data_IF_730211188338
#
_entry.id   IF_730211188338
#
_cell.length_a   1.000
_cell.length_b   1.000
_cell.length_c   1.000
_cell.angle_alpha   90.00
_cell.angle_beta   90.00
_cell.angle_gamma   90.00
#
_symmetry.space_group_name_H-M   'P 1'
#
loop_
_entity.id
_entity.type
_entity.pdbx_description
1 polymer ?
#
# COMPACT_ATOMS: atom_id res chain seq x y z
N UNK A 1 -59.68 45.35 12.31
CA UNK A 1 -58.21 44.87 12.43
C UNK A 1 -58.25 43.60 11.46
N UNK A 2 -57.99 43.17 10.62
CA UNK A 2 -57.52 42.12 10.04
C UNK A 2 -55.86 41.25 10.23
N UNK A 3 -55.64 40.39 10.78
CA UNK A 3 -54.41 39.76 10.99
C UNK A 3 -54.03 39.20 10.05
N UNK A 4 -52.95 39.22 9.01
CA UNK A 4 -52.31 38.63 8.08
C UNK A 4 -51.38 37.80 9.12
N UNK A 5 -51.27 37.05 8.52
CA UNK A 5 -50.11 35.51 9.07
C UNK A 5 -49.59 35.22 8.18
N UNK A 6 -48.11 35.84 7.88
CA UNK A 6 -47.30 35.21 6.75
C UNK A 6 -46.23 33.86 7.11
N UNK A 7 -46.52 33.15 6.71
CA UNK A 7 -45.88 31.72 6.49
C UNK A 7 -44.81 31.97 6.07
N UNK A 8 -43.66 31.98 7.13
CA UNK A 8 -42.66 31.59 7.22
C UNK A 8 -41.69 30.51 6.30
N UNK A 9 -41.88 30.39 5.08
CA UNK A 9 -41.40 29.26 4.44
C UNK A 9 -39.84 29.37 4.80
N UNK A 10 -39.23 27.95 5.37
CA UNK A 10 -37.71 27.88 5.73
C UNK A 10 -37.54 27.37 4.72
N UNK A 11 -36.57 26.97 3.32
CA UNK A 11 -35.72 26.62 2.52
C UNK A 11 -34.49 26.19 3.06
N UNK A 12 -34.25 25.18 3.33
CA UNK A 12 -33.09 24.53 3.78
C UNK A 12 -32.40 24.42 2.85
N UNK A 13 -31.36 24.66 2.29
CA UNK A 13 -29.98 24.98 1.20
C UNK A 13 -29.11 23.94 2.35
N UNK A 14 -29.44 22.57 1.70
CA UNK A 14 -28.14 21.76 1.99
C UNK A 14 -27.17 22.01 1.08
N UNK A 15 -26.20 22.80 1.94
CA UNK A 15 -24.85 22.96 1.59
C UNK A 15 -24.11 21.32 1.56
N UNK A 16 -24.45 20.96 -0.06
CA UNK A 16 -23.40 19.84 -0.30
C UNK A 16 -21.98 20.08 -0.50
N UNK A 17 -21.40 20.59 0.47
CA UNK A 17 -19.68 20.30 0.29
C UNK A 17 -19.26 19.81 -0.93
N UNK A 18 -18.70 20.32 -1.82
CA UNK A 18 -18.65 19.61 -3.19
C UNK A 18 -17.12 19.11 -3.18
N UNK A 19 -16.95 17.61 -3.32
CA UNK A 19 -15.84 16.71 -3.11
C UNK A 19 -14.99 17.34 -3.97
N UNK A 20 -13.57 17.63 -3.24
CA UNK A 20 -12.43 17.86 -3.99
C UNK A 20 -12.21 17.09 -4.87
N UNK A 21 -11.89 16.62 -5.60
CA UNK A 21 -11.76 15.98 -7.15
C UNK A 21 -10.52 16.17 -7.57
N UNK A 22 -9.10 15.53 -8.31
CA UNK A 22 -8.01 15.57 -8.34
C UNK A 22 -8.09 14.87 -9.78
N UNK A 23 -6.69 15.00 -10.53
CA UNK A 23 -6.25 13.69 -11.76
C UNK A 23 -6.70 13.78 -12.94
N UNK A 24 -6.67 12.53 -13.41
CA UNK A 24 -7.65 12.18 -14.68
C UNK A 24 -7.42 10.79 -15.14
N UNK A 25 -8.26 9.87 -16.22
CA UNK A 25 -7.99 8.90 -16.45
C UNK A 25 -7.45 8.80 -17.73
N UNK A 26 -5.59 8.12 -17.83
CA UNK A 26 -5.04 7.80 -18.97
C UNK A 26 -5.76 6.24 -19.70
N UNK A 27 -6.28 6.08 -20.41
CA UNK A 27 -6.62 4.86 -21.23
C UNK A 27 -5.46 5.25 -22.82
N UNK A 28 -4.84 3.85 -22.26
CA UNK A 28 -3.91 3.20 -23.47
C UNK A 28 -4.26 1.82 -24.38
N UNK A 29 -5.86 1.15 -23.55
CA UNK A 29 -6.66 0.48 -24.51
C UNK A 29 -8.14 0.75 -24.06
N UNK A 30 -8.62 0.57 -24.41
CA UNK A 30 -10.86 0.75 -23.90
C UNK A 30 -10.81 0.29 -22.97
N UNK A 31 -10.55 -1.52 -22.84
CA UNK A 31 -10.31 -2.10 -21.99
C UNK A 31 -9.97 -1.83 -20.46
N UNK A 32 -8.97 -0.72 -20.42
CA UNK A 32 -9.15 0.08 -19.26
C UNK A 32 -10.69 0.23 -18.66
N UNK A 33 -11.39 0.86 -19.75
CA UNK A 33 -12.68 1.14 -18.83
C UNK A 33 -14.03 -0.04 -18.01
N UNK A 34 -13.22 -1.28 -18.18
CA UNK A 34 -14.05 -2.41 -17.86
C UNK A 34 -13.33 -2.39 -16.31
N UNK A 35 -11.97 -1.77 -15.62
CA UNK A 35 -12.17 -1.30 -14.22
C UNK A 35 -12.21 -0.42 -13.93
N UNK A 36 -12.36 0.75 -14.42
CA UNK A 36 -13.03 2.08 -13.79
C UNK A 36 -13.70 2.80 -14.89
N UNK A 37 -15.10 3.61 -14.45
CA UNK A 37 -15.65 4.24 -15.38
C UNK A 37 -14.79 5.39 -16.11
N UNK A 38 -15.12 5.63 -17.00
CA UNK A 38 -14.73 6.77 -17.54
C UNK A 38 -15.27 7.87 -17.25
N UNK A 39 -16.36 8.29 -16.12
CA UNK A 39 -16.90 9.78 -15.70
C UNK A 39 -16.49 9.37 -14.51
N UNK A 40 -15.83 8.29 -13.69
CA UNK A 40 -14.96 8.76 -12.41
C UNK A 40 -13.98 9.50 -11.99
N UNK A 41 -14.13 9.98 -10.78
CA UNK A 41 -12.99 11.11 -10.34
C UNK A 41 -12.75 10.16 -9.23
N UNK A 42 -11.32 10.65 -9.14
CA UNK A 42 -10.49 10.42 -7.98
C UNK A 42 -10.78 11.68 -6.70
N UNK A 43 -11.61 11.12 -5.69
CA UNK A 43 -11.69 12.15 -4.67
C UNK A 43 -11.09 11.88 -3.81
N UNK A 44 -10.39 13.42 -3.36
CA UNK A 44 -9.36 13.26 -2.19
C UNK A 44 -10.49 13.61 -0.98
N UNK A 45 -9.77 12.91 0.34
CA UNK A 45 -10.05 12.23 1.30
C UNK A 45 -9.85 13.29 2.33
N UNK A 46 -8.64 13.53 2.31
CA UNK A 46 -7.55 13.85 3.83
C UNK A 46 -6.15 14.43 2.91
N UNK A 47 -5.81 15.43 3.45
CA UNK A 47 -4.43 16.03 3.42
C UNK A 47 -3.62 16.76 4.43
N UNK A 48 -2.18 16.71 3.86
CA UNK A 48 -1.40 17.24 4.90
C UNK A 48 -0.05 16.06 5.56
N UNK A 49 -0.44 15.23 4.64
CA UNK A 49 0.61 13.85 5.61
C UNK A 49 1.96 14.35 4.44
N UNK A 50 3.12 13.71 5.12
CA UNK A 50 4.73 14.17 4.60
C UNK A 50 5.09 12.94 3.64
N UNK A 51 4.67 11.86 3.97
CA UNK A 51 4.49 10.65 3.26
C UNK A 51 3.31 9.47 3.33
N UNK A 52 2.16 9.14 3.12
CA UNK A 52 1.47 8.84 3.25
C UNK A 52 1.35 7.11 2.29
N UNK A 53 1.31 5.88 3.65
CA UNK A 53 2.04 5.03 3.03
C UNK A 53 0.47 3.83 3.38
N UNK A 54 1.05 2.34 3.03
CA UNK A 54 0.38 1.21 3.62
C UNK A 54 -1.28 1.20 3.90
N UNK A 55 -2.29 1.68 3.09
CA UNK A 55 -3.16 1.81 2.92
C UNK A 55 -4.20 0.19 3.40
N UNK A 56 -5.21 0.23 4.63
CA UNK A 56 -5.52 -1.39 4.74
C UNK A 56 -6.97 -1.04 4.86
N UNK A 57 -7.92 -1.90 4.39
CA UNK A 57 -9.30 -1.60 4.89
C UNK A 57 -9.68 -2.60 6.40
N UNK A 58 -10.14 -2.40 7.09
CA UNK A 58 -10.33 -2.85 8.15
C UNK A 58 -11.95 -3.16 8.52
N UNK A 59 -12.50 -4.70 7.53
CA UNK A 59 -13.82 -4.73 7.44
C UNK A 59 -14.74 -5.09 8.34
N UNK A 60 -14.40 -5.39 9.29
CA UNK A 60 -15.37 -5.46 10.84
C UNK A 60 -15.58 -4.11 11.52
N UNK A 61 -15.14 -3.20 11.03
CA UNK A 61 -14.92 -1.72 11.40
C UNK A 61 -15.52 -0.28 10.45
N UNK A 62 -15.62 -0.84 9.38
CA UNK A 62 -16.30 0.12 8.15
C UNK A 62 -14.70 1.44 8.25
N UNK A 63 -13.80 1.19 8.80
CA UNK A 63 -12.31 1.98 8.33
C UNK A 63 -11.27 1.77 7.41
N UNK A 64 -10.80 2.63 6.78
CA UNK A 64 -9.28 2.40 6.22
C UNK A 64 -8.18 3.01 7.75
N UNK A 65 -7.12 2.11 7.37
CA UNK A 65 -5.90 2.50 8.01
C UNK A 65 -5.03 2.86 7.26
N UNK A 66 -4.23 3.92 7.09
CA UNK A 66 -2.56 3.81 6.47
C UNK A 66 -1.81 4.96 7.48
N UNK A 67 -0.88 4.81 7.09
CA UNK A 67 0.78 5.44 7.85
C UNK A 67 1.10 6.73 7.27
N UNK A 68 1.54 7.43 7.83
CA UNK A 68 2.36 8.84 7.54
C UNK A 68 3.65 7.97 8.19
N UNK A 69 4.36 7.99 7.12
CA UNK A 69 5.89 6.87 7.64
C UNK A 69 6.83 8.31 8.45
N UNK A 70 6.95 9.11 8.06
CA UNK A 70 8.08 10.47 8.71
C UNK A 70 7.17 10.92 10.12
N UNK A 71 6.06 10.97 10.13
CA UNK A 71 5.70 11.42 11.14
C UNK A 71 4.96 10.21 12.37
N UNK A 72 5.46 9.47 12.03
CA UNK A 72 5.41 8.07 12.97
C UNK A 72 3.91 7.40 14.02
N UNK A 73 2.91 7.74 12.63
CA UNK A 73 1.61 7.35 13.42
C UNK A 73 0.85 6.57 11.86
N UNK A 74 0.13 6.03 12.48
CA UNK A 74 -1.10 5.61 11.94
C UNK A 74 -2.44 6.24 11.93
N UNK A 75 -2.96 6.92 10.80
CA UNK A 75 -3.93 7.68 10.61
C UNK A 75 -5.12 6.37 10.60
N UNK A 76 -6.60 6.63 11.12
CA UNK A 76 -7.29 5.44 10.23
C UNK A 76 -9.03 7.01 9.87
N UNK A 77 -9.19 6.42 8.45
CA UNK A 77 -9.83 7.20 8.06
C UNK A 77 -11.77 6.35 8.36
N UNK A 78 -13.07 7.07 8.43
CA UNK A 78 -13.84 6.74 8.18
C UNK A 78 -15.12 7.36 8.04
N UNK A 79 -15.38 6.79 6.82
CA UNK A 79 -16.87 7.52 6.16
C UNK A 79 -17.64 8.13 7.35
N UNK A 80 -17.94 9.61 7.24
CA UNK A 80 -18.98 10.21 7.72
C UNK A 80 -18.26 10.86 9.43
N UNK A 81 -17.13 9.72 9.73
CA UNK A 81 -16.14 10.52 11.46
C UNK A 81 -15.24 11.58 10.73
N UNK A 82 -14.38 11.26 9.58
CA UNK A 82 -13.13 11.79 8.64
C UNK A 82 -12.01 11.12 9.23
N UNK A 83 -10.44 11.50 9.49
CA UNK A 83 -9.42 11.32 10.01
C UNK A 83 -9.36 11.72 11.43
N UNK A 84 -8.94 10.31 12.24
CA UNK A 84 -8.41 10.61 12.98
C UNK A 84 -6.95 9.85 13.31
N UNK A 85 -6.26 10.36 14.45
CA UNK A 85 -5.13 9.00 14.80
C UNK A 85 -5.41 7.94 14.85
N UNK A 86 -4.65 7.23 14.78
CA UNK A 86 -4.65 5.74 15.29
C UNK A 86 -3.98 5.28 16.21
N UNK A 87 -2.92 5.28 15.81
CA UNK A 87 -1.64 4.46 16.65
C UNK A 87 -0.21 5.22 16.58
N UNK A 88 0.07 6.26 17.62
CA UNK A 88 1.76 6.87 17.71
C UNK A 88 2.10 6.61 18.98
N UNK A 89 3.45 5.87 19.12
CA UNK A 89 4.01 6.03 18.06
C UNK A 89 3.75 4.48 17.03
N UNK A 90 3.67 4.79 15.91
CA UNK A 90 3.58 3.21 14.91
C UNK A 90 4.56 2.39 14.08
N UNK A 91 5.87 3.22 14.73
CA UNK A 91 6.76 2.00 14.44
C UNK A 91 8.24 2.49 14.70
N UNK A 92 8.53 3.64 15.48
CA UNK A 92 9.92 3.46 15.77
C UNK A 92 9.06 3.80 17.69
N UNK A 93 10.17 3.02 18.64
CA UNK A 93 9.91 3.24 20.14
C UNK A 93 10.96 3.92 20.73
N UNK A 94 11.46 4.73 19.66
CA UNK A 94 12.90 5.43 20.65
C UNK A 94 14.14 4.79 21.32
N UNK A 95 14.62 3.46 20.81
CA UNK A 95 15.92 2.59 21.40
C UNK A 95 17.11 2.73 19.98
N UNK A 96 16.30 3.30 19.01
CA UNK A 96 17.96 3.00 17.75
C UNK A 96 18.03 4.55 16.76
N UNK A 97 19.13 5.01 16.44
CA UNK A 97 19.39 6.00 15.73
C UNK A 97 17.93 5.69 14.36
N UNK A 98 17.55 6.67 14.15
CA UNK A 98 16.35 6.51 13.32
C UNK A 98 16.77 7.80 12.18
N UNK A 99 15.80 7.55 10.81
CA UNK A 99 16.07 8.09 9.76
C UNK A 99 14.79 9.09 9.00
N UNK A 100 14.26 9.68 8.02
CA UNK A 100 13.52 10.68 8.20
C UNK A 100 11.93 10.18 7.95
N UNK A 101 12.26 8.44 7.90
CA UNK A 101 10.92 7.61 7.88
C UNK A 101 10.93 6.49 8.83
N UNK A 102 10.55 6.89 10.48
CA UNK A 102 10.45 6.14 11.69
C UNK A 102 9.37 5.01 11.50
N UNK A 103 8.26 5.28 11.45
CA UNK A 103 7.19 4.92 11.61
C UNK A 103 7.03 3.75 10.82
N UNK A 104 5.70 3.12 10.98
CA UNK A 104 5.15 1.88 9.70
C UNK A 104 4.83 2.09 8.62
N UNK A 105 5.20 1.45 7.81
CA UNK A 105 4.66 1.41 6.34
C UNK A 105 4.01 0.96 5.95
N UNK A 106 4.12 -0.37 5.06
CA UNK A 106 3.12 -1.38 4.82
C UNK A 106 2.35 -2.27 6.17
N UNK A 107 0.82 -2.40 5.63
CA UNK A 107 0.09 -2.38 6.77
C UNK A 107 -0.92 -3.66 6.29
N UNK A 108 -0.82 -4.74 6.53
CA UNK A 108 -2.29 -5.49 6.82
C UNK A 108 -2.97 -5.47 7.46
N UNK A 109 -4.69 -6.51 6.87
CA UNK A 109 -5.37 -7.26 8.72
C UNK A 109 -4.88 -8.49 8.19
N UNK A 110 -4.66 -9.53 9.10
CA UNK A 110 -4.30 -10.83 8.78
C UNK A 110 -5.19 -11.63 8.89
N UNK A 111 -5.28 -12.67 8.50
CA UNK A 111 -6.71 -14.12 8.89
C UNK A 111 -7.33 -13.71 10.35
N UNK A 112 -6.83 -13.59 10.98
CA UNK A 112 -7.08 -13.60 12.57
C UNK A 112 -7.66 -11.77 13.20
N UNK A 113 -7.95 -11.05 11.80
CA UNK A 113 -8.07 -9.94 12.52
C UNK A 113 -7.67 -8.59 13.05
N UNK A 114 -6.10 -9.09 12.92
CA UNK A 114 -5.53 -8.16 13.63
C UNK A 114 -4.10 -7.59 12.95
N UNK A 115 -3.98 -6.31 13.44
CA UNK A 115 -3.17 -5.41 12.29
C UNK A 115 -2.00 -6.12 12.46
N UNK A 116 -1.25 -5.97 11.45
CA UNK A 116 0.09 -6.68 10.85
C UNK A 116 0.90 -5.29 10.08
N UNK A 117 2.16 -4.59 10.67
CA UNK A 117 2.81 -3.62 10.33
C UNK A 117 4.34 -3.82 9.64
N UNK A 118 4.62 -3.47 8.97
CA UNK A 118 6.25 -3.43 8.65
C UNK A 118 6.53 -1.54 9.64
N UNK A 119 7.60 -2.32 10.43
CA UNK A 119 8.16 -0.89 10.96
C UNK A 119 9.55 -1.09 10.59
N UNK A 120 9.80 0.44 10.14
CA UNK A 120 11.12 1.00 9.95
C UNK A 120 12.17 1.10 11.07
N UNK A 121 11.65 2.16 12.11
CA UNK A 121 12.34 2.00 13.03
C UNK A 121 13.41 1.18 13.88
N UNK A 122 12.22 0.42 14.34
CA UNK A 122 12.49 -0.90 14.85
C UNK A 122 12.80 -1.81 14.36
N UNK A 123 12.90 -1.69 12.83
CA UNK A 123 13.32 -2.87 11.65
C UNK A 123 13.03 -4.13 11.88
N UNK A 124 11.25 -4.18 11.92
CA UNK A 124 10.86 -5.45 12.28
C UNK A 124 9.18 -5.73 11.81
N UNK A 125 8.57 -6.66 11.52
CA UNK A 125 7.52 -7.05 11.46
C UNK A 125 6.81 -7.19 12.70
N UNK A 126 5.48 -6.41 12.84
CA UNK A 126 4.87 -6.86 13.89
C UNK A 126 3.10 -6.93 13.74
N UNK A 127 2.46 -7.68 15.17
CA UNK A 127 1.11 -7.40 15.28
C UNK A 127 0.63 -6.94 16.01
N UNK A 128 -0.95 -6.48 16.10
CA UNK A 128 -1.34 -6.21 17.12
C UNK A 128 -3.25 -6.85 17.11
N UNK A 129 -3.73 -6.48 18.28
CA UNK A 129 -4.85 -6.92 17.83
C UNK A 129 -5.62 -5.44 17.57
N UNK A 130 -6.69 -4.84 16.73
CA UNK A 130 -7.34 -3.80 16.66
C UNK A 130 -8.02 -3.18 17.50
N UNK A 131 -8.48 -3.95 18.47
CA UNK A 131 -8.92 -2.94 20.07
C UNK A 131 -8.18 -3.03 20.67
N UNK A 132 -7.89 -3.34 22.39
CA UNK A 132 -6.50 -3.34 23.25
C UNK A 132 -5.62 -3.62 23.31
N UNK A 133 -4.79 -3.67 23.15
CA UNK A 133 -3.67 -4.80 22.97
C UNK A 133 -1.87 -3.85 22.57
N UNK A 134 -1.39 -4.36 22.94
CA UNK A 134 0.38 -4.04 22.70
C UNK A 134 0.57 -4.79 21.33
N UNK A 135 1.62 -4.01 20.55
CA UNK A 135 2.42 -4.48 19.70
C UNK A 135 3.24 -6.26 19.79
N UNK A 136 3.13 -6.82 19.10
CA UNK A 136 4.08 -8.28 19.38
C UNK A 136 4.54 -8.60 18.16
N UNK A 137 5.92 -8.45 18.30
CA UNK A 137 7.07 -8.73 17.56
C UNK A 137 6.96 -10.08 16.16
N UNK A 138 6.71 -10.30 15.43
CA UNK A 138 6.62 -11.51 14.75
C UNK A 138 8.29 -11.71 14.08
N UNK A 139 8.70 -11.27 13.33
CA UNK A 139 10.08 -10.97 13.12
C UNK A 139 10.73 -9.75 13.39
N UNK A 140 12.54 -9.85 13.79
CA UNK A 140 13.06 -8.94 13.88
C UNK A 140 14.60 -9.44 13.29
N UNK A 141 14.48 -10.37 13.10
CA UNK A 141 16.01 -11.14 12.34
C UNK A 141 15.77 -11.95 12.04
N UNK A 142 17.06 -11.77 10.60
CA UNK A 142 17.46 -12.94 9.75
C UNK A 142 18.92 -13.72 10.08
N UNK A 143 19.35 -14.87 10.20
CA UNK A 143 20.64 -15.27 10.92
C UNK A 143 21.14 -14.51 11.57
N UNK A 144 20.97 -14.26 12.76
CA UNK A 144 21.18 -13.61 13.91
C UNK A 144 21.46 -11.98 13.59
N UNK A 145 20.96 -11.22 12.20
CA UNK A 145 20.96 -9.71 11.68
C UNK A 145 19.87 -9.51 12.14
N UNK A 146 19.66 -8.42 11.70
CA UNK A 146 18.43 -7.34 12.13
C UNK A 146 18.48 -7.10 10.74
N UNK A 147 17.03 -7.03 9.97
CA UNK A 147 16.49 -6.48 8.44
C UNK A 147 17.00 -5.48 8.89
N UNK A 148 16.86 -4.63 6.90
CA UNK A 148 17.21 -3.31 7.07
C UNK A 148 15.90 -2.38 7.63
N UNK A 149 15.00 -2.49 6.91
CA UNK A 149 13.59 -1.54 7.16
C UNK A 149 12.07 -2.99 6.64
N UNK A 150 11.42 -3.34 7.31
CA UNK A 150 10.48 -3.78 6.51
C UNK A 150 9.70 -3.14 5.73
N UNK A 151 9.04 -3.20 4.65
CA UNK A 151 8.72 -2.05 4.01
C UNK A 151 7.03 -2.58 3.62
N UNK A 152 7.01 -3.66 2.82
CA UNK A 152 5.44 -3.92 2.43
C UNK A 152 5.59 -5.61 2.55
N UNK A 153 4.15 -6.22 3.20
CA UNK A 153 3.69 -7.12 3.85
C UNK A 153 2.66 -7.78 2.72
N UNK A 154 2.96 -9.25 2.98
CA UNK A 154 1.50 -9.83 2.22
C UNK A 154 1.09 -11.36 3.07
N UNK A 155 0.04 -11.93 2.75
CA UNK A 155 -0.20 -12.92 3.93
C UNK A 155 -1.02 -14.06 3.31
N UNK A 156 -0.19 -15.31 2.86
CA UNK A 156 -0.99 -16.11 1.71
C UNK A 156 -1.63 -17.26 2.66
N UNK A 157 -2.57 -17.61 2.17
CA UNK A 157 -3.74 -18.29 2.65
C UNK A 157 -3.29 -19.41 3.55
N UNK A 158 -2.38 -20.16 3.44
CA UNK A 158 -2.04 -20.93 4.46
C UNK A 158 -1.30 -20.38 5.97
N UNK A 159 -1.02 -18.95 5.82
CA UNK A 159 -1.04 -18.37 7.17
C UNK A 159 0.66 -17.91 6.81
N UNK A 160 1.17 -18.29 6.28
CA UNK A 160 2.66 -17.59 5.79
C UNK A 160 2.71 -16.22 5.07
N UNK A 161 3.55 -14.95 6.21
CA UNK A 161 4.08 -14.26 5.29
C UNK A 161 5.36 -13.75 4.27
N UNK A 162 5.01 -13.00 3.51
CA UNK A 162 5.89 -12.31 3.11
C UNK A 162 6.45 -11.06 2.88
N UNK A 163 7.53 -10.73 3.02
CA UNK A 163 7.54 -8.92 2.88
C UNK A 163 8.90 -8.83 2.66
N UNK A 164 9.14 -7.70 1.71
CA UNK A 164 9.96 -7.11 1.32
C UNK A 164 10.90 -6.18 2.45
N UNK A 165 12.41 -5.74 2.22
CA UNK A 165 13.09 -5.34 2.93
C UNK A 165 14.70 -4.41 2.72
N UNK A 166 13.81 -3.32 1.97
CA UNK A 166 14.72 -2.50 1.27
C UNK A 166 15.24 -1.27 2.41
N UNK A 167 16.48 -0.42 2.71
CA UNK A 167 17.16 0.24 3.49
C UNK A 167 16.27 1.15 3.65
N UNK A 168 14.95 1.96 3.27
CA UNK A 168 14.54 3.63 3.12
C UNK A 168 14.23 3.78 4.98
N UNK A 169 13.96 2.72 5.91
CA UNK A 169 14.08 3.45 6.85
C UNK A 169 15.60 3.37 7.60
N UNK A 170 16.63 3.02 7.08
CA UNK A 170 17.86 3.17 7.67
C UNK A 170 18.27 4.42 7.12
N UNK A 171 18.88 5.27 8.52
CA UNK A 171 19.77 6.62 8.22
C UNK A 171 21.06 6.50 7.07
N UNK A 172 21.12 7.50 5.86
CA UNK A 172 22.09 6.95 4.77
C UNK A 172 21.56 5.76 4.19
N UNK A 173 20.67 5.24 4.75
CA UNK A 173 19.96 4.13 3.74
C UNK A 173 21.07 2.96 3.12
N UNK A 174 21.57 2.64 1.62
CA UNK A 174 22.38 1.74 1.75
C UNK A 174 23.94 1.77 2.09
N UNK A 175 24.06 2.99 2.82
CA UNK A 175 25.24 2.93 2.89
C UNK A 175 25.22 2.88 4.56
N UNK A 176 24.39 3.27 5.28
CA UNK A 176 23.92 2.63 6.80
C UNK A 176 24.93 2.63 7.45
N UNK A 177 25.59 2.93 8.55
CA UNK A 177 26.50 2.62 9.45
C UNK A 177 26.02 0.92 10.33
N UNK A 178 24.69 1.57 10.44
CA UNK A 178 23.67 -0.01 11.45
C UNK A 178 22.92 -0.91 10.73
N UNK A 179 23.43 -0.80 8.89
CA UNK A 179 22.83 -1.98 8.13
C UNK A 179 23.68 -3.36 8.75
N UNK A 180 23.26 -4.40 8.58
CA UNK A 180 23.92 -5.69 9.11
C UNK A 180 23.34 -6.86 7.83
N UNK A 181 22.23 -6.32 6.91
CA UNK A 181 21.62 -7.34 5.97
C UNK A 181 22.99 -6.84 4.62
N UNK A 182 23.17 -8.04 3.84
CA UNK A 182 23.88 -7.25 2.90
C UNK A 182 23.25 -7.49 1.55
N UNK A 183 21.85 -7.70 1.47
CA UNK A 183 21.22 -7.88 0.58
C UNK A 183 19.66 -6.65 0.52
N UNK A 184 19.13 -6.51 -0.27
CA UNK A 184 17.35 -5.87 -0.07
C UNK A 184 17.09 -7.05 -0.20
N UNK A 185 16.30 -7.50 0.56
CA UNK A 185 15.39 -9.24 0.13
C UNK A 185 14.35 -8.66 0.46
N UNK A 186 13.41 -9.80 -0.23
CA UNK A 186 11.95 -11.06 0.34
C UNK A 186 12.27 -11.64 1.28
N UNK A 187 11.79 -12.13 2.10
CA UNK A 187 11.91 -12.76 3.39
C UNK A 187 10.01 -13.39 3.46
N UNK A 188 10.24 -14.94 3.86
CA UNK A 188 8.86 -15.61 4.09
C UNK A 188 9.02 -15.88 5.78
N UNK A 189 8.23 -15.63 6.01
CA UNK A 189 8.00 -16.05 8.10
C UNK A 189 6.82 -16.94 7.41
N UNK A 190 7.12 -18.45 8.09
CA UNK A 190 6.46 -19.29 8.40
C UNK A 190 5.65 -19.43 9.56
N UNK A 191 4.68 -20.33 9.23
CA UNK A 191 3.46 -20.61 10.26
C UNK A 191 4.14 -20.70 12.25
N UNK A 192 5.27 -21.64 11.96
CA UNK A 192 5.90 -21.90 12.99
C UNK A 192 7.43 -20.33 13.40
N UNK A 193 6.92 -19.37 13.04
CA UNK A 193 7.86 -18.35 13.29
C UNK A 193 9.27 -18.37 12.51
N UNK A 194 9.48 -19.43 11.89
CA UNK A 194 11.07 -19.26 11.10
C UNK A 194 10.75 -18.24 9.60
N UNK A 195 11.84 -17.59 9.74
CA UNK A 195 12.49 -16.98 8.39
C UNK A 195 13.42 -17.65 7.64
N UNK A 196 13.41 -17.15 6.42
CA UNK A 196 14.10 -17.89 5.05
C UNK A 196 13.84 -16.03 4.40
N UNK A 197 14.96 -16.08 4.19
CA UNK A 197 15.29 -15.20 2.51
C UNK A 197 15.38 -15.84 1.18
N UNK A 198 14.23 -15.50 0.45
CA UNK A 198 13.48 -15.85 -0.64
C UNK A 198 13.91 -15.77 -1.59
N UNK A 199 14.25 -14.01 -1.70
CA UNK A 199 15.03 -13.13 -3.24
C UNK A 199 15.96 -12.38 -2.14
N UNK A 200 17.45 -12.18 -2.83
CA UNK A 200 18.67 -11.74 -2.10
C UNK A 200 19.18 -10.57 -3.37
N UNK A 201 18.56 -10.57 -4.69
CA UNK A 201 19.33 -9.95 -5.99
C UNK A 201 18.76 -8.67 -6.59
N UNK A 202 17.63 -8.03 -5.26
CA UNK A 202 16.80 -7.14 -5.84
C UNK A 202 17.52 -5.46 -5.27
N UNK A 203 17.62 -4.04 -6.03
CA UNK A 203 18.10 -3.23 -5.31
C UNK A 203 17.23 -2.82 -4.06
N UNK A 204 15.96 -2.36 -4.28
CA UNK A 204 14.92 -1.93 -3.39
C UNK A 204 13.67 -2.45 -4.00
N UNK A 205 13.57 -3.60 -3.97
CA UNK A 205 11.84 -4.29 -3.32
C UNK A 205 11.21 -3.69 -2.32
N UNK A 206 9.91 -3.71 -3.09
CA UNK A 206 8.91 -2.40 -2.64
C UNK A 206 7.79 -3.16 -2.19
N UNK A 207 6.65 -2.96 -2.85
CA UNK A 207 5.41 -3.25 -2.72
C UNK A 207 5.24 -5.12 -3.46
N UNK A 208 4.26 -5.80 -2.56
CA UNK A 208 4.77 -7.27 -2.89
C UNK A 208 2.68 -7.72 -2.79
N UNK A 209 2.70 -8.94 -3.72
CA UNK A 209 1.59 -9.40 -3.71
C UNK A 209 1.34 -10.66 -4.59
N UNK A 210 0.17 -11.60 -4.14
CA UNK A 210 -0.02 -12.49 -4.77
C UNK A 210 -1.18 -12.91 -6.31
N UNK A 211 -0.91 -13.53 -6.56
CA UNK A 211 -1.50 -14.08 -7.75
C UNK A 211 -3.22 -14.04 -7.08
N UNK A 212 -4.40 -14.23 -7.54
CA UNK A 212 -5.66 -15.05 -7.02
C UNK A 212 -5.05 -16.19 -6.48
N UNK A 213 -4.78 -16.97 -7.42
CA UNK A 213 -4.42 -18.68 -7.00
C UNK A 213 -3.08 -18.64 -6.22
N UNK A 214 -2.47 -17.77 -5.73
CA UNK A 214 -1.08 -18.00 -4.89
C UNK A 214 -0.13 -18.83 -5.77
N UNK A 215 0.11 -18.74 -7.10
CA UNK A 215 1.35 -19.60 -7.53
C UNK A 215 2.11 -18.41 -7.98
N UNK A 216 1.67 -17.20 -8.29
CA UNK A 216 2.88 -15.88 -8.45
C UNK A 216 2.59 -15.29 -7.11
N UNK A 217 4.10 -15.29 -6.91
CA UNK A 217 4.50 -13.51 -6.15
C UNK A 217 4.47 -12.35 -6.86
N UNK A 218 4.08 -11.46 -6.80
CA UNK A 218 4.48 -9.96 -7.53
C UNK A 218 5.46 -9.09 -6.43
N UNK A 219 7.03 -9.01 -6.83
CA UNK A 219 7.23 -8.32 -6.23
C UNK A 219 7.64 -6.42 -6.96
N UNK A 220 7.80 -5.60 -6.44
CA UNK A 220 7.94 -3.72 -7.15
C UNK A 220 9.35 -3.94 -6.97
N UNK A 221 10.24 -3.86 -7.88
CA UNK A 221 11.30 -3.06 -8.00
C UNK A 221 11.34 -1.42 -7.94
N UNK A 222 11.57 -0.41 -6.76
CA UNK A 222 11.38 0.99 -7.06
C UNK A 222 12.59 2.03 -7.12
N UNK A 223 13.99 1.06 -7.53
CA UNK A 223 15.07 1.75 -8.11
C UNK A 223 14.61 2.49 -9.47
N UNK A 224 14.74 3.76 -9.71
CA UNK A 224 14.30 4.32 -10.82
C UNK A 224 15.39 3.55 -11.97
N UNK A 225 16.60 3.94 -11.65
CA UNK A 225 17.26 2.80 -12.47
C UNK A 225 17.07 1.90 -13.22
N UNK A 226 16.22 1.10 -12.72
CA UNK A 226 15.48 -0.33 -13.42
C UNK A 226 14.34 -0.48 -12.44
N UNK A 227 13.47 0.23 -12.62
CA UNK A 227 11.81 0.23 -12.31
C UNK A 227 10.97 -0.98 -12.93
N UNK A 228 11.04 -2.28 -12.37
CA UNK A 228 10.47 -3.59 -12.87
C UNK A 228 9.64 -4.12 -11.54
N UNK A 229 8.51 -4.97 -12.27
CA UNK A 229 7.35 -5.85 -11.54
C UNK A 229 8.47 -7.19 -12.10
N UNK A 230 8.58 -8.13 -10.66
CA UNK A 230 9.47 -9.10 -10.86
C UNK A 230 7.40 -10.20 -10.34
N UNK A 231 7.55 -11.24 -11.05
CA UNK A 231 7.29 -12.15 -10.71
C UNK A 231 7.91 -13.74 -10.15
N UNK A 232 7.39 -14.15 -9.11
CA UNK A 232 8.11 -15.44 -8.68
C UNK A 232 6.91 -16.38 -9.07
N UNK A 233 7.14 -17.78 -9.43
CA UNK A 233 6.54 -18.88 -9.34
C UNK A 233 6.89 -19.49 -7.42
N UNK A 234 5.68 -19.71 -6.87
CA UNK A 234 5.76 -19.97 -5.72
C UNK A 234 5.54 -21.50 -5.60
N UNK A 235 6.90 -22.08 -4.78
CA UNK A 235 6.43 -23.51 -4.73
C UNK A 235 5.62 -23.87 -3.52
N UNK A 236 5.32 -25.36 -3.27
CA UNK A 236 4.60 -25.99 -2.94
C UNK A 236 4.88 -25.64 -1.00
N UNK A 237 6.03 -25.29 -0.37
CA UNK A 237 6.81 -25.29 0.38
C UNK A 237 7.22 -23.67 0.73
N UNK A 238 6.91 -22.79 -0.02
CA UNK A 238 6.31 -21.28 0.37
C UNK A 238 7.81 -20.62 -0.64
N UNK A 239 9.84 -21.81 -0.89
CA UNK A 239 9.98 -21.01 -1.66
C UNK A 239 9.95 -20.44 -3.01
N UNK A 240 10.61 -19.69 -4.02
CA UNK A 240 10.34 -19.27 -4.93
C UNK A 240 11.39 -20.04 -6.21
N UNK A 241 10.85 -20.07 -7.30
CA UNK A 241 11.61 -20.26 -8.11
C UNK A 241 12.25 -18.83 -8.86
N UNK A 242 13.46 -18.74 -9.80
CA UNK A 242 14.15 -17.62 -10.93
C UNK A 242 12.60 -16.83 -11.27
N UNK A 243 12.85 -15.82 -10.89
CA UNK A 243 11.87 -14.85 -11.46
C UNK A 243 12.16 -13.88 -12.58
N UNK A 244 11.25 -13.40 -13.36
CA UNK A 244 10.92 -12.82 -14.33
C UNK A 244 10.15 -11.48 -14.42
N UNK A 245 11.06 -10.59 -15.28
CA UNK A 245 10.78 -9.10 -14.90
C UNK A 245 9.41 -9.45 -15.59
N UNK A 246 8.14 -9.34 -15.15
CA UNK A 246 6.64 -9.21 -15.38
C UNK A 246 6.28 -8.05 -16.61
N UNK A 247 7.30 -6.72 -16.10
CA UNK A 247 6.25 -5.66 -16.32
C UNK A 247 7.44 -4.42 -16.45
N UNK A 248 8.35 -3.98 -17.24
CA UNK A 248 9.01 -2.97 -17.18
C UNK A 248 8.38 -1.26 -17.39
N UNK A 249 8.73 -0.81 -16.19
CA UNK A 249 8.00 0.71 -16.37
C UNK A 249 8.91 2.01 -16.63
N UNK A 250 10.55 1.70 -17.32
CA UNK A 250 11.06 2.19 -17.62
C UNK A 250 10.74 3.31 -18.94
N UNK A 251 9.77 2.91 -20.16
CA UNK A 251 9.36 3.70 -20.75
C UNK A 251 8.46 4.99 -20.44
N UNK A 252 7.62 4.56 -18.45
CA UNK A 252 6.86 5.69 -18.27
C UNK A 252 7.88 6.46 -17.97
N UNK A 253 9.04 6.12 -16.99
CA UNK A 253 9.69 7.36 -16.93
C UNK A 253 10.68 8.11 -17.69
N UNK A 254 10.76 7.25 -18.86
CA UNK A 254 11.43 8.14 -19.62
C UNK A 254 10.23 9.28 -20.69
N UNK A 255 9.11 8.80 -20.02
CA UNK A 255 7.80 10.19 -20.53
C UNK A 255 8.05 11.32 -20.02
N UNK A 256 8.49 11.12 -18.53
CA UNK A 256 8.49 12.31 -17.58
C UNK A 256 8.12 12.25 -16.66
N UNK A 257 7.01 11.03 -16.46
CA UNK A 257 5.93 10.75 -15.51
C UNK A 257 6.80 10.57 -14.41
N UNK A 258 6.17 11.15 -13.38
CA UNK A 258 6.56 11.21 -11.53
C UNK A 258 6.18 9.71 -11.29
N UNK A 259 6.68 9.49 -10.27
CA UNK A 259 6.36 8.49 -9.15
C UNK A 259 7.74 6.98 -9.21
N UNK A 260 7.39 6.02 -8.63
CA UNK A 260 7.87 4.64 -9.02
C UNK A 260 6.97 3.63 -8.76
N UNK A 261 7.71 2.61 -9.52
CA UNK A 261 6.62 1.16 -8.76
C UNK A 261 6.53 0.84 -7.34
N UNK A 262 5.83 1.14 -6.25
CA UNK A 262 5.72 1.56 -4.85
C UNK A 262 5.30 0.26 -4.54
N UNK A 263 4.15 0.93 -3.74
CA UNK A 263 2.74 -0.49 -3.56
C UNK A 263 1.84 -0.86 -4.65
N UNK A 264 1.70 -2.68 -4.57
CA UNK A 264 1.02 -2.83 -5.54
C UNK A 264 -0.31 -3.93 -4.83
N UNK A 265 -1.47 -3.82 -5.78
CA UNK A 265 -2.71 -5.03 -5.22
C UNK A 265 -3.33 -5.99 -6.64
N UNK A 266 -4.06 -6.76 -6.28
CA UNK A 266 -4.21 -7.77 -7.33
C UNK A 266 -5.66 -7.78 -7.21
N UNK A 267 -6.16 -7.37 -8.65
CA UNK A 267 -8.26 -8.09 -8.20
C UNK A 267 -8.27 -9.39 -9.00
N UNK A 268 -9.45 -9.51 -8.31
CA UNK A 268 -9.96 -11.18 -8.94
C UNK A 268 -9.56 -11.87 -9.65
N UNK A 269 -9.77 -11.23 -11.31
CA UNK A 269 -9.67 -11.83 -12.22
C UNK A 269 -7.85 -11.93 -12.50
N UNK A 270 -7.04 -11.52 -11.65
CA UNK A 270 -5.58 -11.30 -11.69
C UNK A 270 -5.33 -10.04 -12.33
N UNK A 271 -5.80 -9.54 -12.44
CA UNK A 271 -5.35 -7.32 -12.96
C UNK A 271 -4.64 -6.86 -11.93
N UNK A 272 -3.36 -6.62 -12.35
CA UNK A 272 -2.64 -5.99 -11.59
C UNK A 272 -2.99 -4.56 -11.17
N UNK A 273 -3.06 -3.59 -9.85
CA UNK A 273 -2.94 -2.97 -9.70
C UNK A 273 -2.11 -2.00 -8.63
N UNK A 274 -0.75 -1.88 -9.67
CA UNK A 274 0.65 -1.21 -9.14
C UNK A 274 0.60 0.34 -9.02
N UNK A 275 0.98 1.22 -8.02
CA UNK A 275 1.79 2.14 -7.88
C UNK A 275 2.70 2.16 -9.01
N UNK A 276 3.32 3.40 -9.76
CA UNK A 276 4.15 3.12 -10.60
C UNK A 276 4.45 5.18 -11.07
N UNK A 277 5.19 5.16 -12.09
CA UNK A 277 5.01 6.24 -12.75
C UNK A 277 4.00 6.92 -13.34
N UNK A 278 3.11 8.09 -12.85
CA UNK A 278 1.95 8.76 -13.21
C UNK A 278 0.71 8.65 -12.31
N UNK A 279 0.92 7.18 -11.27
CA UNK A 279 -0.08 6.94 -10.57
C UNK A 279 -0.70 5.64 -10.72
N UNK A 280 -1.29 5.12 -10.56
CA UNK A 280 -2.10 3.84 -10.27
C UNK A 280 -1.80 3.06 -11.60
N UNK A 281 -0.82 2.41 -12.35
CA UNK A 281 -0.94 1.41 -13.50
C UNK A 281 -2.00 -0.15 -13.76
N UNK A 282 -3.16 -0.07 -14.48
CA UNK A 282 -3.67 -1.20 -14.58
C UNK A 282 -3.33 -1.70 -15.83
N UNK A 283 -2.48 -3.44 -15.15
CA UNK A 283 -1.56 -3.69 -15.82
C UNK A 283 -2.55 -5.30 -15.89
N UNK A 284 -2.57 -5.96 -17.07
CA UNK A 284 -2.74 -7.51 -17.31
C UNK A 284 -2.37 -8.40 -16.87
N UNK A 285 -2.92 -9.43 -16.01
CA UNK A 285 -2.10 -10.81 -16.11
C UNK A 285 -1.06 -11.10 -16.74
N UNK A 286 -0.90 -11.22 -18.16
CA UNK A 286 0.22 -11.11 -19.15
C UNK A 286 1.12 -9.99 -19.21
N UNK A 287 0.64 -9.24 -18.76
CA UNK A 287 1.61 -7.74 -18.52
C UNK A 287 1.36 -6.56 -19.08
N UNK A 288 0.50 -6.31 -19.60
CA UNK A 288 0.03 -5.54 -20.76
C UNK A 288 -0.30 -4.35 -20.32
N UNK A 289 -0.25 -3.14 -19.94
CA UNK A 289 -0.53 -1.98 -19.78
C UNK A 289 -1.77 -1.63 -20.67
N UNK A 290 -2.88 -1.79 -19.67
CA UNK A 290 -4.30 -1.00 -20.19
C UNK A 290 -4.31 0.84 -20.12
N UNK A 291 -3.84 1.14 -19.12
CA UNK A 291 -3.55 2.65 -18.33
C UNK A 291 -3.21 2.90 -17.34
N UNK A 292 -3.89 4.05 -16.86
CA UNK A 292 -3.41 4.45 -15.36
C UNK A 292 -4.42 5.63 -14.41
N UNK A 293 -4.88 5.08 -13.89
CA UNK A 293 -5.54 6.04 -13.00
C UNK A 293 -4.34 7.38 -12.76
N UNK A 294 -4.53 8.58 -13.06
CA UNK A 294 -3.43 9.22 -13.16
C UNK A 294 -3.89 10.31 -11.44
N UNK A 295 -3.21 10.38 -10.60
CA UNK A 295 -3.69 10.84 -9.56
C UNK A 295 -2.95 12.61 -9.28
N UNK A 296 -2.08 13.08 -10.61
CA UNK A 296 -1.29 14.00 -10.25
C UNK A 296 -0.26 14.46 -9.00
N UNK A 297 0.28 12.65 -8.51
CA UNK A 297 1.12 12.56 -7.35
C UNK A 297 1.77 11.81 -7.32
N UNK A 298 2.79 11.25 -6.43
CA UNK A 298 3.75 10.56 -6.36
C UNK A 298 2.87 9.27 -5.47
N UNK A 299 2.22 8.35 -6.22
CA UNK A 299 1.42 7.67 -5.06
C UNK A 299 1.81 6.52 -4.84
N UNK A 300 2.53 6.03 -3.87
CA UNK A 300 2.87 5.23 -2.85
C UNK A 300 2.71 3.92 -2.64
N UNK A 301 1.07 3.70 -2.46
CA UNK A 301 0.47 2.62 -1.96
C UNK A 301 -1.26 2.63 -2.46
N UNK A 302 -1.89 1.50 -2.92
CA UNK A 302 -3.64 1.05 -2.85
C UNK A 302 -3.79 0.20 -2.41
N UNK A 303 -5.17 0.00 -1.71
CA UNK A 303 -5.65 -1.13 -1.40
C UNK A 303 -7.78 -0.85 -1.84
N UNK A 304 -8.27 -1.84 -1.74
CA UNK A 304 -9.28 -1.32 -2.21
C UNK A 304 -10.38 -1.90 -0.40
N UNK A 305 -11.37 -1.23 -0.38
CA UNK A 305 -12.31 -0.91 0.89
C UNK A 305 -13.70 -1.02 0.84
N UNK A 306 -14.59 -0.80 1.60
CA UNK A 306 -15.48 -0.91 1.73
C UNK A 306 -16.40 -2.34 0.97
N UNK A 307 -17.21 -2.62 0.16
CA UNK A 307 -17.33 -3.84 -0.29
C UNK A 307 -16.33 -4.45 -0.99
N UNK A 308 -14.91 -4.00 -1.56
CA UNK A 308 -14.40 -4.38 -2.17
C UNK A 308 -14.30 -3.85 -3.85
N UNK A 309 -15.10 -2.49 -3.96
CA UNK A 309 -15.09 -2.33 -5.41
C UNK A 309 -14.54 -0.56 -4.79
N UNK A 310 -13.90 0.19 -3.62
CA UNK A 310 -13.58 1.59 -3.64
C UNK A 310 -11.94 0.94 -3.43
N UNK A 311 -10.64 1.68 -4.62
CA UNK A 311 -9.97 1.51 -4.62
C UNK A 311 -9.62 3.76 -4.21
N UNK A 312 -8.89 2.79 -2.79
CA UNK A 312 -7.80 3.53 -1.66
C UNK A 312 -6.55 3.76 -2.16
N UNK A 313 -5.86 5.33 -1.98
CA UNK A 313 -4.84 5.72 -2.36
C UNK A 313 -3.91 6.61 -1.74
N UNK A 314 -2.95 6.17 -1.53
CA UNK A 314 -2.00 7.28 -0.49
C UNK A 314 -0.88 7.98 -1.64
N UNK A 315 -1.52 8.68 -1.82
CA UNK A 315 -0.39 9.74 -3.01
C UNK A 315 0.40 10.39 -2.21
N UNK A 316 1.96 10.95 -1.65
CA UNK A 316 2.17 12.09 -1.15
C UNK A 316 1.68 12.40 -0.23
N UNK A 317 1.21 13.61 -0.38
CA UNK A 317 0.33 14.24 1.03
C UNK A 317 -1.02 14.11 1.25
N UNK A 318 -1.55 13.31 0.46
CA UNK A 318 -2.87 12.74 0.34
C UNK A 318 -3.48 11.22 0.65
N UNK A 319 -4.14 11.25 1.39
CA UNK A 319 -5.51 10.10 0.95
C UNK A 319 -6.49 10.64 -0.53
N UNK A 320 -6.50 9.98 -0.77
CA UNK A 320 -7.61 9.87 -2.47
C UNK A 320 -8.32 8.16 -2.68
N UNK A 321 -9.39 8.21 -3.10
CA UNK A 321 -10.05 7.22 -3.31
C UNK A 321 -10.75 7.39 -4.90
N UNK A 322 -11.16 5.86 -5.43
CA UNK A 322 -11.85 6.07 -7.06
C UNK A 322 -12.56 4.86 -6.73
N UNK A 323 -13.62 4.85 -7.33
CA UNK A 323 -14.58 3.55 -7.84
C UNK A 323 -14.41 2.43 -9.08
N UNK A 324 -14.05 1.36 -8.69
CA UNK A 324 -13.88 0.65 -9.45
C UNK A 324 -14.78 0.03 -9.76
N UNK A 325 -14.98 -1.40 -10.68
CA UNK A 325 -15.79 -1.71 -11.84
C UNK A 325 -15.41 -3.31 -11.27
N UNK A 326 -14.31 -3.40 -11.21
CA UNK A 326 -13.68 -4.80 -10.11
C UNK A 326 -13.24 -4.84 -8.62
N UNK A 327 -13.03 -5.63 -7.94
CA UNK A 327 -12.81 -6.04 -6.49
C UNK A 327 -11.51 -6.59 -6.55
N UNK A 328 -10.96 -6.29 -5.33
CA UNK A 328 -9.78 -6.99 -5.01
C UNK A 328 -9.75 -8.32 -4.26
N UNK A 329 -8.76 -8.99 -4.21
CA UNK A 329 -8.64 -10.43 -4.08
C UNK A 329 -8.56 -10.04 -2.31
N UNK A 330 -9.60 -11.25 -2.10
CA UNK A 330 -10.14 -11.18 -0.65
C UNK A 330 -11.18 -10.34 0.22
N UNK A 331 -11.94 -9.80 -1.00
CA UNK A 331 -13.41 -9.43 -0.77
C UNK A 331 -14.33 -9.70 -1.40
#
# INVERSE_FOLDING_TARGET
>A
MKIVRYALMFVVLGCMAQRQTTGELVALDEAFYDYVDQHATIEVLADGYIWSEGPVWVKDGDFLLFSDVPQNTIFKWKKGEGISEFLKPSGYTGVLPYSHEPGSNGLIINQQGELVACEHGDRRVSRMPLSNGGKITIADHWEGKRFNSPNDIVQSSNGTYYFTDPPYGLPEQQNSKIREMDACGVYKIDTNGKVDRVVGNLSRPNGIAFSPDEKILYVNQSDNAAPYIMAYRVQPDGTLKEGRIFFDASPLLEEGLIGSLDGLKVAKDGTIFSTGPGGVLIITESGKLFGRIATGQRTANCAWGDDGSVLYMTAHSYLMRIQTKTTGVGF
#
